data_IF_196598128437
#
_entry.id   IF_196598128437
#
_cell.length_a   1.000
_cell.length_b   1.000
_cell.length_c   1.000
_cell.angle_alpha   90.00
_cell.angle_beta   90.00
_cell.angle_gamma   90.00
#
_symmetry.space_group_name_H-M   'P 1'
#
loop_
_entity.id
_entity.type
_entity.pdbx_description
1 polymer ?
#
# COMPACT_ATOMS: atom_id res chain seq x y z
N UNK A 1 15.43 -2.23 -13.78
CA UNK A 1 14.55 -3.46 -12.92
C UNK A 1 14.12 -3.69 -13.89
N UNK A 2 13.07 -4.64 -13.73
CA UNK A 2 11.85 -5.06 -14.18
C UNK A 2 10.52 -4.50 -13.46
N UNK A 3 9.86 -4.73 -14.65
CA UNK A 3 8.12 -3.61 -14.11
C UNK A 3 7.96 -4.13 -12.48
N UNK A 4 7.72 -5.50 -13.04
CA UNK A 4 7.21 -6.69 -11.95
C UNK A 4 8.65 -6.36 -10.31
N UNK A 5 9.43 -5.99 -10.65
CA UNK A 5 10.23 -5.77 -9.57
C UNK A 5 10.20 -4.30 -8.80
N UNK A 6 9.74 -3.20 -10.02
CA UNK A 6 9.49 -1.90 -9.58
C UNK A 6 8.22 -1.82 -8.59
N UNK A 7 7.08 -2.59 -9.17
CA UNK A 7 6.02 -2.78 -8.62
C UNK A 7 6.19 -3.45 -7.47
N UNK A 8 6.53 -4.90 -7.21
CA UNK A 8 6.91 -5.42 -6.09
C UNK A 8 7.74 -4.83 -5.03
N UNK A 9 8.86 -3.90 -5.60
CA UNK A 9 9.71 -2.85 -4.73
C UNK A 9 8.88 -2.30 -3.84
N UNK A 10 8.04 -1.77 -4.73
CA UNK A 10 6.90 -0.38 -4.51
C UNK A 10 6.06 -0.61 -3.28
N UNK A 11 5.09 -1.94 -3.34
CA UNK A 11 4.49 -2.57 -2.34
C UNK A 11 5.52 -3.49 -1.26
N UNK A 12 6.13 -3.77 -0.96
CA UNK A 12 7.16 -4.00 0.00
C UNK A 12 7.33 -2.95 0.85
N UNK A 13 7.70 -1.67 0.49
CA UNK A 13 8.05 -0.37 0.74
C UNK A 13 6.93 -0.08 1.57
N UNK A 14 6.16 0.29 0.77
CA UNK A 14 4.42 0.77 1.60
C UNK A 14 4.14 -0.32 2.66
N UNK A 15 4.39 -1.52 2.47
CA UNK A 15 4.02 -2.29 3.51
C UNK A 15 4.72 -2.46 4.56
N UNK A 16 5.81 -2.57 4.53
CA UNK A 16 6.97 -2.26 5.74
C UNK A 16 6.79 -0.78 6.64
N UNK A 17 6.84 0.34 5.66
CA UNK A 17 6.05 1.45 6.23
C UNK A 17 4.57 1.03 6.84
N UNK A 18 3.42 0.84 6.40
CA UNK A 18 2.60 0.59 6.85
C UNK A 18 2.58 -0.26 8.25
N UNK A 19 3.86 -1.63 8.73
CA UNK A 19 3.85 -1.93 9.80
C UNK A 19 4.42 -1.45 10.77
N UNK A 20 5.57 -0.37 10.27
CA UNK A 20 5.94 0.63 10.99
C UNK A 20 5.18 1.32 11.80
N UNK A 21 4.15 2.43 10.81
CA UNK A 21 3.08 3.11 11.23
C UNK A 21 2.19 2.51 12.29
N UNK A 22 1.58 1.21 12.07
CA UNK A 22 1.03 0.78 13.19
C UNK A 22 1.98 0.40 14.52
N UNK A 23 2.76 -0.27 13.80
CA UNK A 23 3.89 -0.67 15.32
C UNK A 23 3.93 0.78 16.31
N UNK A 24 4.45 2.05 15.25
CA UNK A 24 4.89 3.01 16.29
C UNK A 24 3.38 3.64 17.04
N UNK A 25 2.14 3.56 16.46
CA UNK A 25 1.25 3.59 17.35
C UNK A 25 0.49 3.12 17.83
N UNK A 26 1.07 1.65 18.05
CA UNK A 26 0.90 1.00 19.28
C UNK A 26 1.78 1.34 20.55
N UNK A 27 2.82 1.75 20.49
CA UNK A 27 3.90 2.19 21.34
C UNK A 27 3.40 3.17 21.79
N UNK A 28 2.99 4.15 20.80
CA UNK A 28 2.66 5.72 21.72
C UNK A 28 1.35 5.89 22.19
N UNK A 29 0.42 4.80 21.94
CA UNK A 29 -0.85 4.66 22.96
C UNK A 29 -0.40 3.80 23.86
N UNK A 30 0.43 2.40 24.42
CA UNK A 30 0.71 2.25 25.52
C UNK A 30 1.36 3.20 26.19
N UNK A 31 2.33 4.11 25.71
CA UNK A 31 2.52 5.05 26.84
C UNK A 31 1.63 5.66 28.08
N UNK A 32 0.11 5.89 27.50
CA UNK A 32 -0.87 6.25 27.74
C UNK A 32 -1.32 5.98 29.10
N UNK A 33 -1.21 4.50 28.71
CA UNK A 33 -1.79 3.63 29.57
C UNK A 33 -1.54 3.88 31.56
N UNK A 34 -2.45 3.77 32.35
CA UNK A 34 -1.75 4.16 33.43
C UNK A 34 -2.44 5.33 34.24
N UNK A 35 -2.50 6.25 33.06
CA UNK A 35 -2.90 7.67 33.74
C UNK A 35 -3.84 8.16 33.70
N UNK A 36 -4.67 7.49 33.37
CA UNK A 36 -6.13 7.99 33.53
C UNK A 36 -6.73 7.33 35.19
N UNK A 37 -6.25 6.19 35.41
CA UNK A 37 -6.13 4.96 36.63
C UNK A 37 -5.57 5.80 37.42
N UNK A 38 -4.74 6.69 37.04
CA UNK A 38 -3.80 7.47 38.39
C UNK A 38 -4.27 8.77 38.52
N UNK A 39 -4.52 9.67 37.61
CA UNK A 39 -6.06 11.12 37.97
C UNK A 39 -6.97 10.71 38.88
N UNK A 40 -7.27 9.80 38.48
CA UNK A 40 -8.69 9.25 39.18
C UNK A 40 -7.86 8.62 40.77
N UNK A 41 -7.36 7.83 40.86
CA UNK A 41 -6.63 7.32 42.00
C UNK A 41 -5.94 8.35 43.20
N UNK A 42 -5.30 8.95 42.88
CA UNK A 42 -4.93 10.69 43.18
C UNK A 42 -6.17 11.51 43.62
N UNK A 43 -7.08 11.31 42.60
CA UNK A 43 -8.80 12.70 43.05
C UNK A 43 -9.04 11.56 44.25
N UNK A 44 -9.09 10.28 44.29
CA UNK A 44 -9.97 9.84 45.41
C UNK A 44 -9.37 9.85 46.95
N UNK A 45 -7.46 10.11 47.06
CA UNK A 45 -6.91 10.71 48.45
C UNK A 45 -7.82 11.95 49.09
N UNK A 46 -8.47 12.96 48.17
CA UNK A 46 -8.57 14.21 48.87
C UNK A 46 -9.78 13.92 49.38
N UNK A 47 -10.45 13.44 48.29
CA UNK A 47 -12.00 12.95 49.69
C UNK A 47 -12.11 11.65 50.69
N UNK A 48 -10.83 10.80 50.67
CA UNK A 48 -10.89 9.88 51.80
C UNK A 48 -10.20 10.83 53.04
N UNK A 49 -9.05 11.85 52.37
CA UNK A 49 -8.85 12.73 53.50
C UNK A 49 -9.74 13.54 54.36
N UNK A 50 -10.60 13.96 53.77
CA UNK A 50 -12.10 14.66 54.47
C UNK A 50 -12.62 13.61 55.20
N UNK A 51 -13.04 12.85 54.53
CA UNK A 51 -13.67 11.28 55.06
C UNK A 51 -13.40 10.95 56.37
N UNK A 52 -11.76 10.84 56.79
CA UNK A 52 -11.32 10.90 57.73
C UNK A 52 -11.37 12.05 58.85
N UNK A 53 -11.18 13.36 58.52
CA UNK A 53 -11.76 14.13 59.12
C UNK A 53 -13.22 14.66 59.88
N UNK A 54 -14.04 14.00 59.07
CA UNK A 54 -15.62 14.02 59.56
C UNK A 54 -15.26 12.67 60.18
N UNK A 55 -15.34 11.26 59.98
CA UNK A 55 -15.21 10.54 60.87
C UNK A 55 -14.32 10.65 62.13
N UNK A 56 -13.54 11.49 62.40
CA UNK A 56 -12.48 11.95 63.20
C UNK A 56 -13.36 13.12 63.97
N UNK A 57 -14.35 13.93 63.70
CA UNK A 57 -15.18 15.09 63.94
C UNK A 57 -16.30 13.90 64.81
N UNK A 58 -16.76 13.43 64.11
CA UNK A 58 -18.08 12.77 64.60
C UNK A 58 -17.58 11.30 65.76
N UNK A 59 -16.70 11.12 65.69
CA UNK A 59 -16.14 9.91 66.78
C UNK A 59 -15.82 10.94 68.12
N UNK A 60 -15.85 12.22 68.39
CA UNK A 60 -15.88 13.37 69.59
C UNK A 60 -16.94 12.63 70.05
N UNK A 61 -18.04 13.47 69.69
CA UNK A 61 -19.47 12.76 70.47
C UNK A 61 -19.66 11.48 70.60
N UNK A 62 -19.90 10.37 69.77
CA UNK A 62 -20.03 10.01 70.10
C UNK A 62 -20.21 8.39 71.27
N UNK A 63 -21.10 7.68 71.16
CA UNK A 63 -20.94 6.95 72.57
C UNK A 63 -20.39 5.77 72.51
N UNK A 64 -20.03 4.91 73.40
CA UNK A 64 -19.14 3.87 72.92
C UNK A 64 -19.04 2.98 71.77
N UNK A 65 -20.25 2.46 71.92
CA UNK A 65 -20.70 0.99 70.50
C UNK A 65 -20.50 2.15 68.84
N UNK A 66 -20.74 3.21 69.29
CA UNK A 66 -20.70 4.02 67.99
C UNK A 66 -19.33 4.50 67.64
N UNK A 67 -18.33 4.81 68.62
CA UNK A 67 -17.11 5.22 68.15
C UNK A 67 -16.37 4.21 67.82
N UNK A 68 -16.91 2.69 68.75
CA UNK A 68 -16.01 1.18 67.99
C UNK A 68 -16.87 1.31 66.48
N UNK A 69 -17.39 1.20 65.80
CA UNK A 69 -18.05 1.56 64.37
C UNK A 69 -17.16 2.15 63.95
N UNK A 70 -16.96 3.76 63.74
CA UNK A 70 -16.05 4.63 63.64
C UNK A 70 -14.76 4.21 63.61
N UNK A 71 -14.53 3.72 64.41
CA UNK A 71 -12.93 3.36 64.71
C UNK A 71 -12.52 1.81 63.35
N UNK A 72 -13.64 1.20 63.46
CA UNK A 72 -13.17 0.57 62.07
C UNK A 72 -13.75 1.01 61.07
N UNK A 73 -14.24 2.04 60.38
CA UNK A 73 -14.40 2.40 59.65
C UNK A 73 -13.08 3.67 58.83
N UNK A 74 -12.65 4.28 59.96
CA UNK A 74 -11.34 5.02 59.82
C UNK A 74 -10.16 4.24 59.87
N UNK A 75 -9.81 2.62 60.40
CA UNK A 75 -9.16 1.95 60.49
C UNK A 75 -8.70 1.58 58.59
N UNK A 76 -10.23 1.31 58.37
CA UNK A 76 -10.32 0.69 56.79
C UNK A 76 -10.33 1.85 55.86
N UNK A 77 -10.45 3.28 56.05
CA UNK A 77 -9.88 4.01 55.16
C UNK A 77 -8.70 4.56 55.37
N UNK A 78 -7.94 4.34 56.25
CA UNK A 78 -6.82 4.68 56.44
C UNK A 78 -5.83 3.46 55.53
N UNK A 79 -6.43 2.05 55.86
CA UNK A 79 -5.77 1.32 55.16
C UNK A 79 -5.67 1.23 52.93
N UNK A 80 -6.98 1.40 52.96
CA UNK A 80 -7.11 1.94 51.08
C UNK A 80 -6.38 3.15 51.24
N UNK A 81 -6.04 4.40 51.95
CA UNK A 81 -5.24 5.55 51.71
C UNK A 81 -3.74 5.04 51.29
N UNK A 82 -3.10 4.10 52.13
CA UNK A 82 -1.77 3.64 52.26
C UNK A 82 -1.53 2.97 51.18
N UNK A 83 -2.82 1.78 50.58
CA UNK A 83 -2.76 1.17 49.37
C UNK A 83 -2.54 1.95 48.25
N UNK A 84 -3.34 2.97 47.73
CA UNK A 84 -3.24 3.67 46.84
C UNK A 84 -2.29 4.46 46.88
N UNK A 85 -1.78 5.25 47.66
CA UNK A 85 -0.57 6.04 47.61
C UNK A 85 0.60 5.14 47.22
N UNK A 86 0.81 3.85 48.10
CA UNK A 86 2.27 3.20 47.66
C UNK A 86 1.91 2.80 46.28
N UNK A 87 0.45 2.58 45.41
CA UNK A 87 0.24 1.89 44.30
C UNK A 87 0.64 2.79 43.24
N UNK A 88 0.47 4.18 43.56
CA UNK A 88 0.61 5.53 42.61
C UNK A 88 1.97 6.03 43.16
N UNK A 89 3.21 5.58 44.19
CA UNK A 89 4.47 5.35 44.06
C UNK A 89 5.24 4.36 42.90
N UNK A 90 4.50 2.94 43.29
CA UNK A 90 5.24 1.73 42.74
C UNK A 90 4.56 1.21 41.69
N UNK A 91 3.62 1.59 41.63
CA UNK A 91 2.36 0.47 40.20
C UNK A 91 1.80 -0.15 41.34
N UNK A 92 0.82 -0.21 40.70
CA UNK A 92 -0.32 -1.51 41.05
C UNK A 92 -1.24 -1.85 39.81
N UNK A 93 -0.75 -3.67 40.04
CA UNK A 93 -1.85 -4.14 38.28
C UNK A 93 -3.18 -3.62 38.74
N UNK A 94 -3.63 -4.52 40.70
CA UNK A 94 -4.86 -4.43 40.65
C UNK A 94 -5.85 -3.02 40.48
N UNK A 95 -4.84 -1.54 40.71
CA UNK A 95 -5.48 -0.64 40.34
C UNK A 95 -5.24 0.21 38.95
N UNK A 96 -4.53 -0.60 37.99
CA UNK A 96 -4.04 -0.77 36.89
C UNK A 96 -3.15 0.64 36.84
N UNK A 97 -2.61 0.90 37.83
CA UNK A 97 -1.68 1.47 38.32
C UNK A 97 -0.11 1.60 38.08
N UNK A 98 0.70 2.67 37.30
CA UNK A 98 2.24 2.38 36.39
C UNK A 98 2.69 2.94 37.44
N UNK A 99 4.50 3.02 37.74
CA UNK A 99 5.29 3.64 38.14
C UNK A 99 5.51 5.01 37.52
N UNK A 100 5.29 5.92 38.23
CA UNK A 100 5.41 7.35 37.73
C UNK A 100 6.79 7.73 37.19
N UNK A 101 7.03 7.56 35.86
CA UNK A 101 8.08 8.81 34.92
C UNK A 101 8.30 9.59 34.92
N UNK A 102 7.36 10.88 35.70
CA UNK A 102 7.43 11.80 35.21
C UNK A 102 7.91 12.75 36.64
N UNK A 103 9.13 13.53 36.48
CA UNK A 103 9.63 13.90 37.76
C UNK A 103 8.86 14.74 38.22
N UNK A 104 8.14 15.86 37.70
CA UNK A 104 6.86 16.72 39.50
C UNK A 104 6.28 15.69 39.81
N UNK A 105 5.20 14.41 39.39
CA UNK A 105 4.53 13.36 39.66
C UNK A 105 5.19 12.68 40.97
N UNK A 106 6.49 12.35 40.37
CA UNK A 106 7.65 11.76 41.69
C UNK A 106 7.88 12.89 42.74
N UNK A 107 8.42 13.71 42.30
CA UNK A 107 8.35 15.36 43.02
C UNK A 107 7.38 15.46 44.48
N UNK A 108 6.29 15.52 43.72
CA UNK A 108 5.18 15.44 44.27
C UNK A 108 4.62 14.12 45.35
N UNK A 109 4.71 13.27 44.66
CA UNK A 109 4.67 12.20 45.75
C UNK A 109 5.71 12.08 47.00
N UNK A 110 6.83 12.34 46.76
CA UNK A 110 7.94 12.49 47.78
C UNK A 110 7.79 13.54 49.07
N UNK A 111 6.58 14.76 48.40
CA UNK A 111 6.27 15.72 49.62
C UNK A 111 5.02 14.82 50.31
N UNK A 112 3.95 14.46 49.72
CA UNK A 112 2.98 14.14 50.03
C UNK A 112 3.01 13.03 50.83
N UNK A 113 3.91 11.93 50.79
CA UNK A 113 3.82 10.78 51.48
C UNK A 113 4.39 11.49 52.77
N UNK A 114 5.41 11.71 53.37
CA UNK A 114 5.70 12.49 54.92
C UNK A 114 4.60 13.24 55.70
N UNK A 115 3.67 13.99 54.50
CA UNK A 115 2.37 14.70 55.21
C UNK A 115 1.25 13.78 55.47
N UNK A 116 0.96 12.90 54.53
CA UNK A 116 0.40 11.61 55.13
C UNK A 116 0.55 11.14 56.11
N UNK A 117 2.17 11.03 56.22
CA UNK A 117 2.31 9.72 57.66
C UNK A 117 1.84 10.74 58.91
N UNK A 118 2.10 12.18 58.81
CA UNK A 118 2.07 13.08 60.01
C UNK A 118 0.46 12.96 60.22
N UNK A 119 -0.27 13.52 58.99
CA UNK A 119 -2.02 13.94 58.92
C UNK A 119 -2.59 12.45 59.16
N UNK A 120 -2.00 11.09 59.19
CA UNK A 120 -2.45 9.46 59.68
C UNK A 120 -1.77 9.37 61.03
N UNK A 121 -1.05 9.87 61.50
CA UNK A 121 -0.72 9.21 62.88
C UNK A 121 -1.58 10.56 63.60
N UNK A 122 -2.11 11.48 62.95
CA UNK A 122 -2.55 12.59 63.95
C UNK A 122 -4.23 11.96 64.01
N UNK A 123 -4.34 11.21 62.84
CA UNK A 123 -5.77 10.67 62.70
C UNK A 123 -6.12 9.46 64.25
N UNK A 124 -4.97 8.71 63.61
CA UNK A 124 -4.75 7.21 64.25
C UNK A 124 -4.77 7.83 66.18
N UNK A 125 -4.27 9.27 66.30
CA UNK A 125 -4.89 9.41 67.44
C UNK A 125 -5.61 9.83 68.17
N UNK A 126 -6.72 10.08 67.35
CA UNK A 126 -8.54 9.91 67.81
C UNK A 126 -8.48 9.10 67.91
N UNK A 127 -8.28 7.91 67.25
CA UNK A 127 -9.03 6.60 67.60
C UNK A 127 -8.39 5.69 68.77
N UNK A 128 -7.09 6.21 69.28
CA UNK A 128 -6.91 5.63 70.26
C UNK A 128 -6.85 6.53 71.45
N UNK A 129 -7.53 7.52 71.28
CA UNK A 129 -7.83 8.98 72.53
C UNK A 129 -9.22 7.96 73.55
N UNK A 130 -8.33 7.82 74.76
CA UNK A 130 -9.63 6.78 75.41
C UNK A 130 -10.46 8.03 76.55
N UNK A 131 -10.58 9.36 76.01
CA UNK A 131 -11.40 10.03 76.97
C UNK A 131 -12.02 11.05 75.94
N UNK A 132 -12.80 11.70 76.64
CA UNK A 132 -13.91 12.52 75.46
C UNK A 132 -13.07 14.03 75.13
N UNK A 133 -12.13 14.46 76.36
CA UNK A 133 -10.89 15.74 76.52
C UNK A 133 -9.81 15.25 75.44
N UNK A 134 -9.37 13.86 75.25
CA UNK A 134 -8.30 13.53 74.47
C UNK A 134 -8.80 13.49 73.19
N UNK A 135 -10.04 13.00 72.86
CA UNK A 135 -10.60 13.12 71.29
C UNK A 135 -10.32 14.49 70.75
N UNK A 136 -11.08 15.27 71.71
CA UNK A 136 -11.54 16.74 71.06
C UNK A 136 -10.12 17.16 70.76
N UNK A 137 -8.78 17.51 71.58
CA UNK A 137 -7.78 18.15 71.32
C UNK A 137 -6.96 17.21 69.98
N UNK A 138 -6.81 15.81 69.81
CA UNK A 138 -6.30 15.17 69.24
C UNK A 138 -7.29 15.48 67.67
N UNK A 139 -8.60 16.13 67.46
CA UNK A 139 -8.93 16.24 66.32
C UNK A 139 -9.40 17.68 65.99
N UNK A 140 -8.75 18.60 66.49
CA UNK A 140 -8.17 19.78 66.82
C UNK A 140 -7.20 19.76 65.71
N UNK A 141 -6.31 19.29 65.79
CA UNK A 141 -5.23 19.00 64.76
C UNK A 141 -5.78 18.62 63.23
N UNK A 142 -6.37 17.44 63.75
CA UNK A 142 -6.51 17.09 62.12
C UNK A 142 -7.66 17.61 61.40
N UNK A 143 -8.47 18.48 61.92
CA UNK A 143 -9.53 19.38 61.74
C UNK A 143 -8.79 20.60 61.07
N UNK A 144 -7.43 21.29 61.84
CA UNK A 144 -6.79 22.30 61.57
C UNK A 144 -5.82 22.14 59.78
N UNK A 145 -5.68 20.42 60.07
CA UNK A 145 -4.24 20.15 58.76
C UNK A 145 -5.30 20.09 57.46
N UNK A 146 -6.33 19.07 57.43
CA UNK A 146 -7.04 18.53 56.78
C UNK A 146 -6.83 19.56 55.30
N UNK A 147 -6.88 20.68 55.39
CA UNK A 147 -7.06 21.39 54.25
C UNK A 147 -5.93 22.20 53.36
N UNK A 148 -4.94 22.02 54.34
CA UNK A 148 -3.46 22.06 53.97
C UNK A 148 -2.77 21.13 53.77
N UNK A 149 -2.86 19.60 53.71
CA UNK A 149 -2.92 18.80 53.21
C UNK A 149 -3.68 18.05 52.34
N UNK A 150 -4.98 18.33 51.91
CA UNK A 150 -5.44 18.06 50.97
C UNK A 150 -5.29 19.25 49.68
N UNK A 151 -4.87 20.34 49.81
CA UNK A 151 -3.99 21.31 48.92
C UNK A 151 -2.70 20.28 48.41
N UNK A 152 -1.90 19.77 49.15
CA UNK A 152 -0.90 19.18 48.60
C UNK A 152 -1.61 17.89 47.64
N UNK A 153 -2.36 17.32 48.12
CA UNK A 153 -2.83 16.40 47.46
C UNK A 153 -3.56 16.95 46.03
N UNK A 154 -3.86 17.84 46.17
CA UNK A 154 -4.48 18.65 44.71
C UNK A 154 -3.38 18.97 43.77
N UNK A 155 -2.44 19.24 44.46
CA UNK A 155 -1.23 19.70 43.80
C UNK A 155 -0.38 18.27 43.23
N UNK A 156 -0.70 16.65 43.75
CA UNK A 156 -0.16 15.81 43.29
C UNK A 156 -1.34 15.52 41.79
N UNK A 157 -2.86 15.69 42.20
CA UNK A 157 -3.78 15.52 40.91
C UNK A 157 -2.98 16.35 39.86
N UNK A 158 -2.76 17.71 40.02
CA UNK A 158 -2.23 18.32 38.49
C UNK A 158 -1.23 17.91 37.90
N UNK A 159 -0.22 17.77 39.11
CA UNK A 159 0.78 16.89 38.54
C UNK A 159 0.55 15.50 37.31
N UNK A 160 -0.60 14.75 37.79
CA UNK A 160 -1.07 13.96 37.03
C UNK A 160 -1.47 14.48 35.94
N UNK A 161 -2.52 15.28 35.65
CA UNK A 161 -3.20 16.29 34.44
C UNK A 161 -2.43 16.49 33.92
N UNK A 162 -0.97 17.43 34.18
CA UNK A 162 -0.37 18.22 33.67
C UNK A 162 0.78 17.21 32.99
N UNK A 163 1.13 16.03 33.51
CA UNK A 163 1.75 15.18 32.70
C UNK A 163 0.69 14.06 31.59
N UNK A 164 0.18 13.83 31.93
CA UNK A 164 -1.09 13.38 30.90
C UNK A 164 -1.46 14.35 30.07
N UNK A 165 -1.63 15.66 29.67
CA UNK A 165 -1.84 16.53 28.90
C UNK A 165 -0.78 16.27 28.07
N UNK A 166 0.79 16.34 28.59
CA UNK A 166 1.87 16.51 28.21
C UNK A 166 2.23 15.42 27.40
N UNK A 167 2.05 14.32 28.03
CA UNK A 167 1.67 13.07 27.12
C UNK A 167 1.29 12.92 25.64
N UNK A 168 -0.72 13.24 26.12
CA UNK A 168 -1.72 13.78 24.73
C UNK A 168 -0.98 14.22 23.82
N UNK A 169 -0.55 15.64 24.37
CA UNK A 169 0.16 16.65 23.28
C UNK A 169 1.46 15.89 22.39
N UNK A 170 2.16 15.43 23.34
CA UNK A 170 3.22 14.65 22.43
C UNK A 170 2.58 13.25 21.57
N UNK A 171 2.18 12.89 22.30
CA UNK A 171 1.20 11.66 21.25
C UNK A 171 0.68 11.98 20.07
N UNK A 172 -0.19 13.30 19.98
CA UNK A 172 -0.97 13.92 18.75
C UNK A 172 0.55 14.52 18.17
N UNK A 173 1.41 15.14 18.79
CA UNK A 173 2.64 15.67 17.21
C UNK A 173 2.98 14.30 16.66
N UNK A 174 3.12 13.42 17.07
CA UNK A 174 3.76 12.18 16.71
C UNK A 174 2.90 11.73 15.83
N UNK A 175 1.59 11.65 15.92
CA UNK A 175 0.76 11.49 14.81
C UNK A 175 -0.07 11.36 13.71
N UNK A 176 0.58 13.42 13.98
CA UNK A 176 0.75 14.16 13.02
C UNK A 176 1.47 14.53 12.23
N UNK A 177 2.96 13.81 12.65
CA UNK A 177 3.99 13.88 11.87
C UNK A 177 4.18 12.48 11.11
N UNK A 178 3.39 11.33 11.59
CA UNK A 178 3.49 10.04 10.96
C UNK A 178 2.15 10.29 10.09
N UNK A 179 1.21 11.18 9.69
CA UNK A 179 0.00 11.47 8.75
C UNK A 179 0.48 12.11 7.84
N UNK A 180 1.54 13.03 7.99
CA UNK A 180 2.93 13.62 6.62
C UNK A 180 3.31 13.18 6.33
N UNK A 181 4.17 12.25 7.45
CA UNK A 181 5.17 11.10 6.25
C UNK A 181 4.11 10.61 5.41
N UNK A 182 3.59 9.63 5.81
CA UNK A 182 1.60 8.94 5.27
C UNK A 182 1.89 8.99 3.75
N UNK A 183 1.45 10.81 4.37
CA UNK A 183 0.79 11.29 2.57
C UNK A 183 2.65 11.42 1.99
N UNK A 184 3.31 11.88 2.07
CA UNK A 184 4.62 12.40 1.32
C UNK A 184 5.05 10.74 1.13
N UNK A 185 4.83 9.47 1.79
CA UNK A 185 5.01 7.84 1.01
C UNK A 185 4.00 7.69 -0.29
N UNK A 186 2.85 8.01 -0.15
CA UNK A 186 1.86 7.86 -1.11
C UNK A 186 1.69 8.52 -2.07
N UNK A 187 2.25 10.19 -2.13
CA UNK A 187 2.39 11.03 -3.32
C UNK A 187 3.63 10.24 -3.77
N UNK A 188 5.04 10.21 -2.96
CA UNK A 188 6.75 9.48 -3.47
C UNK A 188 5.88 8.16 -4.56
N UNK A 189 5.21 7.33 -4.08
CA UNK A 189 5.09 6.14 -4.81
C UNK A 189 4.16 6.39 -5.98
N UNK A 190 3.19 7.44 -5.64
CA UNK A 190 2.33 7.80 -6.82
C UNK A 190 3.07 8.24 -8.30
N UNK A 191 3.83 9.24 -7.76
CA UNK A 191 4.75 9.73 -8.74
C UNK A 191 5.58 8.62 -9.33
N UNK A 192 6.30 8.19 -8.33
CA UNK A 192 7.21 7.02 -9.09
C UNK A 192 6.66 6.03 -10.17
N UNK A 193 5.33 5.20 -9.41
CA UNK A 193 5.05 4.27 -10.67
C UNK A 193 4.15 5.33 -11.76
N UNK A 194 3.78 6.81 -11.88
CA UNK A 194 2.84 7.37 -12.71
C UNK A 194 4.31 7.50 -13.82
N UNK A 195 5.65 8.13 -13.20
CA UNK A 195 7.05 8.22 -13.92
C UNK A 195 7.47 6.64 -14.58
N UNK A 196 7.50 6.02 -13.59
CA UNK A 196 8.29 4.67 -14.31
C UNK A 196 7.55 3.45 -14.55
N UNK A 197 6.45 3.64 -14.98
CA UNK A 197 5.37 2.70 -15.37
C UNK A 197 4.25 2.94 -16.24
N UNK A 198 3.63 4.18 -15.63
CA UNK A 198 2.44 4.64 -16.50
C UNK A 198 2.67 5.13 -17.79
N UNK A 199 3.65 6.24 -17.40
CA UNK A 199 4.28 7.20 -18.63
C UNK A 199 4.67 6.03 -19.79
N UNK A 200 5.81 5.39 -19.50
CA UNK A 200 6.60 4.83 -20.73
C UNK A 200 5.28 3.47 -21.33
N UNK A 201 4.55 3.30 -20.25
CA UNK A 201 2.59 2.47 -21.07
C UNK A 201 2.24 3.08 -22.11
N UNK A 202 2.15 4.40 -21.53
CA UNK A 202 0.88 5.64 -22.28
C UNK A 202 1.85 5.96 -23.89
N UNK A 203 2.95 5.90 -23.78
CA UNK A 203 4.07 6.07 -24.68
C UNK A 203 4.15 5.37 -26.08
N UNK A 204 4.19 3.70 -25.28
CA UNK A 204 4.55 2.29 -26.34
C UNK A 204 2.69 2.80 -26.67
N UNK A 205 2.22 2.65 -25.92
CA UNK A 205 0.44 2.38 -26.92
C UNK A 205 0.12 3.25 -27.74
N UNK A 206 0.32 4.45 -27.60
CA UNK A 206 0.49 6.11 -28.37
C UNK A 206 1.28 5.48 -29.91
N UNK A 207 2.40 4.96 -29.60
CA UNK A 207 3.45 4.64 -30.83
C UNK A 207 2.84 3.51 -31.43
N UNK A 208 2.14 2.31 -31.19
CA UNK A 208 1.61 1.49 -31.45
C UNK A 208 0.44 2.13 -32.30
N UNK A 209 -0.76 2.49 -32.00
CA UNK A 209 -1.55 3.20 -32.28
C UNK A 209 -1.25 4.32 -33.87
N UNK A 210 0.15 4.61 -33.97
CA UNK A 210 0.72 5.72 -34.71
C UNK A 210 0.51 4.74 -35.78
N UNK A 211 1.49 3.82 -35.42
CA UNK A 211 2.05 2.65 -37.03
C UNK A 211 1.35 2.00 -37.48
N UNK A 212 -0.15 1.83 -36.42
CA UNK A 212 -1.53 1.03 -37.23
C UNK A 212 -2.31 2.03 -37.99
N UNK A 213 -2.31 3.27 -37.82
CA UNK A 213 -3.22 4.33 -38.18
C UNK A 213 -2.44 4.87 -39.34
N UNK A 214 -1.09 4.88 -40.11
CA UNK A 214 -0.47 5.19 -40.94
C UNK A 214 -0.37 4.44 -42.19
N UNK A 215 -2.16 3.72 -42.68
CA UNK A 215 -2.01 3.09 -43.81
C UNK A 215 -1.44 1.48 -43.68
N UNK A 216 -0.43 1.38 -42.74
CA UNK A 216 0.67 0.03 -42.69
C UNK A 216 1.66 0.38 -43.11
N UNK A 217 2.49 1.67 -42.57
CA UNK A 217 3.81 2.16 -42.59
C UNK A 217 4.63 1.41 -42.21
N UNK A 218 5.10 0.48 -42.54
CA UNK A 218 6.27 -0.87 -41.87
C UNK A 218 7.89 0.24 -41.73
N UNK A 219 7.77 1.14 -42.16
CA UNK A 219 8.87 1.63 -41.83
C UNK A 219 9.45 2.47 -40.90
N UNK A 220 8.30 2.65 -40.03
CA UNK A 220 8.20 2.93 -38.50
C UNK A 220 9.12 2.17 -37.42
N UNK A 221 9.88 2.92 -36.42
CA UNK A 221 10.51 1.68 -35.79
C UNK A 221 9.97 2.10 -34.32
N UNK A 222 9.70 1.70 -33.35
CA UNK A 222 9.71 1.73 -31.56
C UNK A 222 11.01 1.91 -30.91
N UNK A 223 11.23 3.36 -30.74
CA UNK A 223 12.40 3.48 -29.55
C UNK A 223 12.23 3.43 -28.62
N UNK A 224 12.70 2.87 -27.88
CA UNK A 224 13.04 2.45 -25.98
C UNK A 224 14.30 2.12 -25.38
N UNK A 225 14.74 3.01 -24.95
CA UNK A 225 15.94 3.36 -24.27
C UNK A 225 15.83 2.57 -22.69
N UNK A 226 15.46 1.67 -22.89
CA UNK A 226 15.14 0.20 -21.57
C UNK A 226 15.70 -0.87 -21.67
N UNK A 227 16.38 -1.71 -21.15
CA UNK A 227 16.28 -3.02 -20.28
C UNK A 227 15.63 -3.74 -19.89
N UNK A 228 14.11 -3.09 -19.50
CA UNK A 228 13.20 -3.75 -19.04
C UNK A 228 12.04 -4.40 -19.95
N UNK A 229 10.95 -5.26 -19.27
CA UNK A 229 10.05 -5.72 -19.85
C UNK A 229 9.24 -4.80 -20.92
N UNK A 230 9.25 -3.47 -20.86
CA UNK A 230 8.97 -2.56 -21.92
C UNK A 230 9.82 -2.77 -22.48
N UNK A 231 10.95 -2.42 -22.81
CA UNK A 231 11.80 -2.49 -24.05
C UNK A 231 12.19 -3.54 -24.60
N UNK A 232 11.78 -5.07 -24.10
CA UNK A 232 11.65 -6.39 -24.89
C UNK A 232 10.07 -6.36 -25.57
N UNK A 233 9.71 -5.99 -25.29
CA UNK A 233 8.23 -5.66 -26.17
C UNK A 233 8.65 -4.52 -26.85
N UNK A 234 9.10 -3.64 -27.38
CA UNK A 234 9.69 -2.84 -28.23
C UNK A 234 10.72 -3.36 -29.32
N UNK A 235 11.65 -4.51 -28.93
CA UNK A 235 12.27 -5.02 -29.62
C UNK A 235 11.77 -6.16 -30.65
N UNK A 236 10.80 -6.84 -29.73
CA UNK A 236 10.03 -7.87 -30.08
C UNK A 236 9.25 -7.55 -31.16
N UNK A 237 8.53 -5.93 -31.20
CA UNK A 237 7.34 -5.38 -31.87
C UNK A 237 8.56 -5.03 -33.50
N UNK A 238 9.42 -4.65 -33.05
CA UNK A 238 10.63 -3.92 -34.70
C UNK A 238 10.66 -5.39 -35.27
N UNK A 239 11.34 -6.44 -34.47
CA UNK A 239 11.28 -7.50 -34.97
C UNK A 239 10.53 -8.23 -36.06
N UNK A 240 8.74 -8.15 -35.38
CA UNK A 240 8.11 -8.96 -36.16
C UNK A 240 7.18 -7.96 -36.99
N UNK A 241 7.54 -6.44 -37.08
CA UNK A 241 7.31 -5.34 -37.94
C UNK A 241 8.39 -5.46 -39.48
N UNK A 242 10.08 -5.43 -38.85
CA UNK A 242 10.91 -6.32 -39.76
C UNK A 242 10.53 -7.75 -40.65
N UNK A 243 10.17 -8.48 -40.28
CA UNK A 243 9.76 -9.74 -40.88
C UNK A 243 8.34 -9.35 -41.73
N UNK A 244 7.49 -8.51 -41.28
CA UNK A 244 6.10 -8.25 -42.08
C UNK A 244 6.55 -7.72 -43.38
N UNK A 245 7.43 -6.91 -42.65
CA UNK A 245 8.54 -5.82 -44.18
C UNK A 245 8.72 -6.94 -45.20
N UNK A 246 9.43 -7.71 -44.57
CA UNK A 246 10.60 -9.22 -45.83
C UNK A 246 9.13 -9.69 -46.40
N UNK A 247 8.33 -9.91 -45.48
CA UNK A 247 7.49 -10.85 -46.63
C UNK A 247 6.18 -9.97 -47.45
N UNK A 248 6.23 -8.60 -46.96
CA UNK A 248 5.18 -8.52 -47.93
C UNK A 248 6.69 -7.75 -49.65
N UNK A 249 7.66 -7.62 -49.26
CA UNK A 249 8.72 -7.56 -50.17
C UNK A 249 9.03 -8.72 -51.22
N UNK A 250 9.00 -9.68 -50.43
CA UNK A 250 8.86 -11.20 -51.02
C UNK A 250 7.91 -11.52 -51.71
N UNK A 251 6.90 -10.45 -51.68
CA UNK A 251 5.24 -11.14 -52.14
C UNK A 251 5.27 -9.97 -53.14
N UNK A 252 5.98 -8.85 -53.14
CA UNK A 252 5.56 -7.84 -54.52
C UNK A 252 7.12 -8.72 -55.55
N UNK A 253 7.58 -9.59 -55.15
CA UNK A 253 8.66 -10.02 -55.95
C UNK A 253 8.54 -11.03 -56.84
N UNK A 254 7.42 -11.69 -56.08
CA UNK A 254 6.66 -13.01 -56.55
C UNK A 254 5.73 -12.90 -57.45
N UNK A 255 4.84 -11.81 -57.15
CA UNK A 255 3.83 -10.78 -57.82
C UNK A 255 4.55 -10.44 -59.19
N UNK A 256 5.52 -10.17 -59.42
CA UNK A 256 6.26 -9.53 -60.66
C UNK A 256 7.25 -10.24 -61.33
N UNK A 257 7.76 -11.79 -60.91
CA UNK A 257 7.99 -12.62 -61.30
C UNK A 257 6.98 -13.48 -61.95
N UNK A 258 5.44 -13.74 -61.40
CA UNK A 258 4.45 -14.31 -62.10
C UNK A 258 4.28 -13.24 -63.48
N UNK A 259 4.02 -11.90 -63.18
CA UNK A 259 3.47 -10.97 -64.16
C UNK A 259 4.65 -11.24 -65.00
N UNK A 260 5.67 -11.28 -65.16
CA UNK A 260 6.92 -11.30 -65.95
C UNK A 260 7.14 -12.80 -66.88
N UNK A 261 6.35 -14.05 -66.51
CA UNK A 261 5.83 -15.14 -66.78
C UNK A 261 4.67 -15.35 -66.99
N UNK A 262 3.74 -14.21 -67.10
CA UNK A 262 2.78 -14.25 -67.64
C UNK A 262 2.56 -13.51 -69.07
N UNK A 263 3.41 -12.46 -69.06
CA UNK A 263 4.32 -11.93 -70.24
C UNK A 263 5.20 -12.52 -71.43
N UNK A 264 6.10 -13.85 -70.74
CA UNK A 264 6.13 -14.51 -71.57
C UNK A 264 5.75 -15.69 -72.50
N UNK A 265 4.71 -16.57 -71.86
CA UNK A 265 3.88 -17.16 -71.86
C UNK A 265 2.91 -16.94 -73.25
N UNK A 266 2.28 -15.56 -73.14
CA UNK A 266 1.57 -14.56 -73.92
C UNK A 266 2.47 -14.31 -74.89
N UNK A 267 4.07 -14.01 -75.29
CA UNK A 267 4.52 -13.93 -76.48
C UNK A 267 4.97 -15.58 -76.96
N UNK A 268 5.23 -16.55 -76.71
CA UNK A 268 5.24 -17.59 -76.63
C UNK A 268 3.78 -18.27 -77.51
N UNK A 269 2.55 -18.09 -76.64
CA UNK A 269 1.82 -18.46 -77.54
C UNK A 269 1.70 -17.48 -78.82
N UNK A 270 1.61 -16.30 -78.92
CA UNK A 270 1.83 -15.50 -80.30
C UNK A 270 2.98 -15.95 -81.10
N UNK A 271 4.06 -16.15 -80.95
CA UNK A 271 4.97 -16.89 -81.96
C UNK A 271 4.41 -18.29 -82.20
N UNK A 272 3.84 -19.25 -81.32
CA UNK A 272 2.98 -20.83 -81.42
C UNK A 272 1.82 -20.45 -82.20
N UNK A 273 1.01 -19.64 -82.35
CA UNK A 273 -0.01 -18.89 -83.12
C UNK A 273 0.41 -18.34 -84.65
N UNK A 274 1.79 -18.13 -84.87
CA UNK A 274 2.13 -18.00 -86.42
C UNK A 274 2.79 -18.83 -86.68
N UNK A 275 3.40 -19.93 -86.01
CA UNK A 275 3.74 -21.07 -86.20
C UNK A 275 2.51 -21.92 -86.63
N UNK A 276 2.22 -22.32 -86.05
CA UNK A 276 0.53 -22.45 -86.55
C UNK A 276 0.05 -22.78 -87.66
N UNK A 277 -0.05 -21.45 -88.29
CA UNK A 277 -0.42 -20.10 -89.48
C UNK A 277 0.39 -21.26 -90.51
N UNK A 278 1.60 -20.92 -90.13
CA UNK A 278 2.99 -21.25 -91.41
C UNK A 278 2.60 -22.79 -91.28
N UNK A 279 2.47 -23.47 -90.60
CA UNK A 279 2.64 -24.80 -90.63
C UNK A 279 1.14 -25.09 -91.42
N UNK A 280 -0.30 -24.60 -91.40
CA UNK A 280 -1.61 -24.52 -92.22
C UNK A 280 -1.35 -24.47 -93.29
N UNK A 281 -0.98 -23.11 -93.66
CA UNK A 281 -0.04 -23.02 -95.02
C UNK A 281 0.76 -23.95 -96.06
N UNK A 282 1.76 -24.72 -95.08
CA UNK A 282 2.29 -25.00 -95.73
C UNK A 282 1.67 -26.76 -95.89
N UNK A 283 1.11 -26.87 -95.40
CA UNK A 283 -0.08 -28.43 -95.06
C UNK A 283 -1.18 -27.92 -96.12
N UNK A 284 -1.25 -26.93 -96.40
CA UNK A 284 -2.24 -26.52 -97.86
C UNK A 284 -1.64 -26.58 -98.80
N UNK A 285 -0.44 -26.15 -98.66
CA UNK A 285 0.53 -26.06 -100.45
C UNK A 285 0.55 -27.68 -100.61
N UNK A 286 1.13 -28.29 -99.51
CA UNK A 286 1.42 -29.79 -99.83
C UNK A 286 0.29 -30.31 -100.51
N UNK A 287 -1.25 -30.27 -99.86
CA UNK A 287 -2.88 -30.70 -100.18
C UNK A 287 -2.50 -30.45 -101.56
N UNK A 288 -2.05 -28.64 -102.18
CA UNK A 288 -1.95 -28.81 -103.56
C UNK A 288 -1.26 -29.16 -104.93
N UNK A 289 -0.05 -29.15 -103.85
CA UNK A 289 0.90 -30.12 -104.95
C UNK A 289 0.74 -31.85 -104.86
N UNK A 290 -0.07 -32.32 -104.06
CA UNK A 290 -0.28 -33.77 -103.83
C UNK A 290 -1.49 -34.08 -105.40
N UNK A 291 -2.38 -33.21 -105.05
CA UNK A 291 -3.44 -32.99 -105.73
C UNK A 291 -3.17 -32.59 -107.48
N UNK A 292 -2.15 -32.03 -107.53
CA UNK A 292 -1.43 -31.75 -108.79
C UNK A 292 -0.89 -32.98 -109.06
N UNK A 293 0.34 -33.70 -108.44
CA UNK A 293 0.53 -35.24 -108.57
C UNK A 293 0.00 -36.16 -108.89
N UNK A 294 -1.73 -36.02 -108.37
CA UNK A 294 -2.57 -37.00 -108.63
C UNK A 294 -2.76 -37.13 -109.96
N UNK A 295 -3.30 -35.40 -110.43
CA UNK A 295 -3.78 -35.45 -111.86
C UNK A 295 -2.93 -35.54 -112.97
N UNK A 296 -1.56 -35.21 -112.46
CA UNK A 296 -0.02 -35.09 -113.16
C UNK A 296 0.17 -37.00 -113.60
N UNK A 297 -0.11 -37.53 -112.47
CA UNK A 297 0.05 -39.37 -112.39
C UNK A 297 -1.38 -39.43 -112.96
N UNK A 298 -2.54 -39.87 -113.13
CA UNK A 298 -3.61 -39.97 -113.59
C UNK A 298 -3.09 -39.60 -115.38
N UNK A 299 -2.80 -38.43 -115.62
CA UNK A 299 -2.46 -37.88 -116.86
C UNK A 299 -1.48 -39.15 -117.38
N UNK A 300 -0.42 -39.11 -116.52
CA UNK A 300 0.80 -40.39 -117.44
C UNK A 300 0.01 -41.59 -117.27
N UNK A 301 -1.20 -41.79 -116.29
CA UNK A 301 -1.72 -43.09 -116.62
C UNK A 301 -2.68 -43.58 -118.05
N UNK A 302 -3.08 -42.35 -118.23
CA UNK A 302 -4.11 -42.13 -119.80
C UNK A 302 -3.29 -42.15 -121.15
N UNK A 303 -2.07 -41.84 -120.50
CA UNK A 303 -0.77 -41.76 -121.70
C UNK A 303 -0.06 -42.93 -122.01
N UNK A 304 -0.09 -43.70 -120.78
CA UNK A 304 0.73 -44.92 -120.57
C UNK A 304 -0.39 -46.10 -121.42
N UNK A 305 -1.57 -46.01 -121.19
CA UNK A 305 -2.97 -46.39 -121.31
C UNK A 305 -3.16 -46.40 -122.89
N UNK A 306 -3.05 -45.29 -123.65
CA UNK A 306 -2.37 -44.61 -125.31
C UNK A 306 -1.66 -45.27 -125.67
N UNK A 307 -0.22 -45.58 -125.21
CA UNK A 307 0.77 -46.09 -125.52
C UNK A 307 0.45 -47.59 -125.68
N UNK A 308 -0.29 -48.18 -125.11
CA UNK A 308 -0.24 -49.71 -124.78
C UNK A 308 -1.59 -49.87 -125.70
N UNK A 309 -2.58 -49.25 -126.07
CA UNK A 309 -3.51 -49.67 -126.76
C UNK A 309 -3.16 -49.06 -128.71
N UNK A 310 -1.80 -49.14 -128.57
CA UNK A 310 -0.78 -48.81 -129.68
C UNK A 310 0.17 -49.93 -130.09
N UNK A 311 0.39 -50.72 -129.33
CA UNK A 311 1.02 -51.48 -129.06
C UNK A 311 0.22 -53.22 -129.68
#
# INVERSE_FOLDING_TARGET
>A
MTLRGKLQATFVVLFIFIIGVVGLNFFTFGQLEGYAPAVNASGSLRMRAYQLAWLSARSVPAGAEETANIRGDMAARVAEYDHILTGLEQGDEGLHLLAPSDAAVMAQLQKVKPLWQAYRDDVIAVMDAGTPAAKYEANAKVSAEVADYVAEVDALVRAYDEASRARIARAKMIEGLILVLALLVVVGASHFIRAQILRPLAALTASFHEVAGKEGDLTQQLSADRYDEIGQIVHSFNSFVSDLRELITRAQACSTEVSGLADTVWHASIENSKAVEFNAVAVMGTAERTQEQHEEAETLTQSLAGIAAHM
#
